data_IF_198245405978
#
_entry.id   IF_198245405978
#
_cell.length_a   1.000
_cell.length_b   1.000
_cell.length_c   1.000
_cell.angle_alpha   90.00
_cell.angle_beta   90.00
_cell.angle_gamma   90.00
#
_symmetry.space_group_name_H-M   'P 1'
#
loop_
_entity.id
_entity.type
_entity.pdbx_description
1 polymer ?
#
# COMPACT_ATOMS: atom_id res chain seq x y z
N UNK A 1 -7.60 -3.59 51.98
CA UNK A 1 -7.72 -3.80 50.10
C UNK A 1 -6.54 -3.50 49.57
N UNK A 2 -6.07 -4.74 48.88
CA UNK A 2 -4.54 -4.78 48.11
C UNK A 2 -5.14 -4.49 47.12
N UNK A 3 -4.63 -3.46 46.49
CA UNK A 3 -4.68 -3.09 44.61
C UNK A 3 -3.78 -3.60 44.35
N UNK A 4 -4.36 -4.89 43.51
CA UNK A 4 -3.07 -5.62 42.58
C UNK A 4 -3.05 -4.67 41.16
N UNK A 5 -1.90 -4.42 41.19
CA UNK A 5 -1.35 -3.48 39.59
C UNK A 5 -1.57 -4.91 39.35
N UNK A 6 -2.20 -4.68 38.26
CA UNK A 6 -2.25 -5.61 36.66
C UNK A 6 -1.05 -5.18 35.56
N UNK A 7 0.17 -6.39 35.70
CA UNK A 7 1.04 -5.35 34.83
C UNK A 7 0.76 -5.05 33.27
N UNK A 8 1.14 -3.84 33.50
CA UNK A 8 0.47 -3.22 32.06
C UNK A 8 1.59 -3.74 30.83
N UNK A 9 1.58 -4.89 30.13
CA UNK A 9 2.07 -5.18 29.18
C UNK A 9 2.52 -4.27 28.12
N UNK A 10 3.59 -3.54 28.31
CA UNK A 10 3.92 -2.33 27.19
C UNK A 10 4.23 -2.79 26.08
N UNK A 11 3.40 -2.49 25.24
CA UNK A 11 3.23 -2.67 23.68
C UNK A 11 3.84 -2.14 23.68
N UNK A 12 5.44 -3.07 22.48
CA UNK A 12 6.46 -2.36 22.15
C UNK A 12 5.89 -1.18 21.14
N UNK A 13 6.70 0.31 21.23
CA UNK A 13 6.23 1.20 20.53
C UNK A 13 6.09 1.03 19.30
N UNK A 14 5.13 1.32 18.50
CA UNK A 14 5.50 1.55 16.81
C UNK A 14 6.47 1.64 16.24
N UNK A 15 7.75 2.50 16.98
CA UNK A 15 8.70 2.66 16.22
C UNK A 15 9.87 1.42 16.74
N UNK A 16 9.71 0.38 17.22
CA UNK A 16 10.36 -0.66 18.29
C UNK A 16 10.07 -1.58 17.53
N UNK A 17 8.87 -1.68 16.58
CA UNK A 17 8.43 -2.54 15.88
C UNK A 17 8.82 -2.29 14.54
N UNK A 18 8.88 -1.27 14.17
CA UNK A 18 9.47 -1.25 13.03
C UNK A 18 11.24 -1.20 12.85
N UNK A 19 11.70 -1.11 13.64
CA UNK A 19 13.53 -1.30 14.61
C UNK A 19 13.62 -2.89 13.62
N UNK A 20 12.71 -4.23 14.79
CA UNK A 20 12.81 -5.01 14.59
C UNK A 20 12.68 -5.30 13.35
N UNK A 21 11.16 -5.02 12.50
CA UNK A 21 11.06 -5.84 10.98
C UNK A 21 12.31 -4.94 10.39
N UNK A 22 12.86 -4.14 10.51
CA UNK A 22 13.69 -3.30 9.61
C UNK A 22 15.51 -4.44 9.77
N UNK A 23 15.44 -4.51 11.04
CA UNK A 23 16.55 -5.10 11.33
C UNK A 23 16.50 -6.54 10.92
N UNK A 24 15.38 -7.27 10.63
CA UNK A 24 15.76 -8.60 10.15
C UNK A 24 15.54 -8.98 8.76
N UNK A 25 14.92 -7.93 7.91
CA UNK A 25 15.09 -7.71 6.47
C UNK A 25 16.55 -7.50 6.67
N UNK A 26 16.99 -6.29 7.22
CA UNK A 26 18.55 -6.00 6.38
C UNK A 26 19.28 -7.51 6.53
N UNK A 27 19.23 -8.07 7.67
CA UNK A 27 19.69 -9.34 8.28
C UNK A 27 19.71 -10.56 6.85
N UNK A 28 18.42 -10.18 6.58
CA UNK A 28 18.29 -11.40 5.49
C UNK A 28 18.42 -11.07 4.26
N UNK A 29 18.79 -9.37 3.31
CA UNK A 29 19.18 -9.16 2.67
C UNK A 29 21.19 -9.34 2.73
N UNK A 30 21.30 -9.18 3.82
CA UNK A 30 23.08 -9.35 3.66
C UNK A 30 23.78 -11.23 3.94
N UNK A 31 22.11 -11.40 5.04
CA UNK A 31 22.67 -13.58 5.41
C UNK A 31 22.03 -14.28 4.14
N UNK A 32 21.04 -14.18 3.68
CA UNK A 32 20.18 -15.02 2.84
C UNK A 32 18.97 -15.75 3.71
N UNK A 33 18.78 -15.50 4.88
CA UNK A 33 18.35 -16.07 6.03
C UNK A 33 16.60 -16.40 5.15
N UNK A 34 16.20 -16.13 4.65
CA UNK A 34 14.91 -16.49 4.03
C UNK A 34 14.57 -16.88 2.77
N UNK A 35 12.73 -17.46 2.01
CA UNK A 35 12.79 -17.65 1.00
C UNK A 35 12.27 -16.13 0.67
N UNK A 36 12.14 -16.43 -0.97
CA UNK A 36 11.46 -15.01 -1.36
C UNK A 36 10.21 -14.79 -0.80
N UNK A 37 8.86 -15.36 -0.71
CA UNK A 37 7.78 -15.80 -0.05
C UNK A 37 8.00 -15.14 1.25
N UNK A 38 9.17 -15.51 1.96
CA UNK A 38 8.53 -14.86 3.86
C UNK A 38 9.60 -13.67 3.62
N UNK A 39 10.51 -13.68 2.58
CA UNK A 39 10.89 -12.25 2.54
C UNK A 39 9.98 -10.77 2.31
N UNK A 40 9.07 -11.48 1.21
CA UNK A 40 8.10 -10.64 0.68
C UNK A 40 7.11 -10.03 2.43
N UNK A 41 6.63 -10.78 2.77
CA UNK A 41 5.99 -11.11 3.94
C UNK A 41 6.68 -10.05 4.83
N UNK A 42 7.73 -10.45 5.21
CA UNK A 42 8.46 -9.91 6.16
C UNK A 42 8.73 -7.66 5.89
N UNK A 43 8.58 -8.37 4.14
CA UNK A 43 8.77 -6.91 3.44
C UNK A 43 7.15 -5.75 3.92
N UNK A 44 6.08 -6.97 3.92
CA UNK A 44 4.97 -6.07 4.18
C UNK A 44 4.67 -6.08 5.50
N UNK A 45 4.92 -6.60 6.57
CA UNK A 45 5.46 -6.06 8.20
C UNK A 45 5.85 -5.13 8.26
N UNK A 46 7.08 -5.07 7.62
CA UNK A 46 7.52 -3.69 7.96
C UNK A 46 7.17 -2.46 7.21
N UNK A 47 6.39 -2.55 6.34
CA UNK A 47 5.36 -1.50 5.86
C UNK A 47 4.56 -0.98 6.93
N UNK A 48 3.51 -1.61 7.36
CA UNK A 48 3.11 -2.05 8.19
C UNK A 48 3.38 -1.15 9.84
N UNK A 49 4.76 -1.83 9.73
CA UNK A 49 4.95 -1.38 11.32
C UNK A 49 5.42 0.12 11.06
N UNK A 50 6.09 0.77 9.60
CA UNK A 50 6.62 2.01 9.31
C UNK A 50 5.10 2.94 9.61
N UNK A 51 3.84 2.25 8.64
CA UNK A 51 3.16 3.21 8.70
C UNK A 51 2.17 3.78 9.85
N UNK A 52 1.68 2.21 10.95
CA UNK A 52 1.23 2.66 12.23
C UNK A 52 2.70 3.95 13.01
N UNK A 53 3.91 3.78 12.63
CA UNK A 53 4.73 4.67 13.33
C UNK A 53 4.42 6.53 12.80
N UNK A 54 4.10 6.32 11.31
CA UNK A 54 3.66 7.61 10.89
C UNK A 54 2.75 8.07 11.21
N UNK A 55 1.26 7.15 11.76
CA UNK A 55 0.07 7.56 12.13
C UNK A 55 0.20 8.00 13.64
N UNK A 56 0.61 7.06 14.20
CA UNK A 56 0.96 7.18 15.71
C UNK A 56 2.02 8.47 16.50
N UNK A 57 2.47 9.67 15.05
CA UNK A 57 2.96 10.93 15.26
C UNK A 57 4.51 11.03 15.00
N UNK A 58 4.98 9.83 14.73
CA UNK A 58 6.16 9.71 13.97
C UNK A 58 6.86 10.59 12.79
N UNK A 59 7.63 10.96 12.34
CA UNK A 59 8.18 11.68 10.87
C UNK A 59 9.24 11.11 10.15
N UNK A 60 9.34 11.30 8.91
CA UNK A 60 10.19 10.48 7.70
C UNK A 60 11.85 10.34 8.77
N UNK A 61 12.08 11.87 9.38
CA UNK A 61 13.20 11.65 9.91
C UNK A 61 14.08 10.53 10.60
N UNK A 62 12.73 10.83 11.48
CA UNK A 62 12.87 9.41 13.01
C UNK A 62 12.86 7.88 12.13
N UNK A 63 12.13 7.72 11.43
CA UNK A 63 11.96 6.51 11.08
C UNK A 63 13.16 5.58 9.84
N UNK A 64 13.44 6.88 8.86
CA UNK A 64 15.03 6.84 8.59
C UNK A 64 16.35 6.67 9.13
N UNK A 65 15.95 7.13 10.98
CA UNK A 65 17.19 7.17 11.67
C UNK A 65 16.74 5.39 12.15
N UNK A 66 15.59 5.24 12.68
CA UNK A 66 15.55 3.56 13.05
C UNK A 66 15.63 2.73 11.79
N UNK A 67 15.60 2.97 10.79
CA UNK A 67 16.17 1.93 9.88
C UNK A 67 17.41 2.00 9.63
N UNK A 68 17.98 3.08 9.49
CA UNK A 68 19.40 2.95 9.82
C UNK A 68 20.72 2.35 10.76
N UNK A 69 20.01 2.69 11.97
CA UNK A 69 20.47 2.10 13.48
C UNK A 69 19.88 0.75 13.29
N UNK A 70 18.85 -0.25 12.30
CA UNK A 70 18.78 -1.18 12.03
C UNK A 70 19.61 -2.07 11.32
N UNK A 71 19.77 -1.67 9.79
CA UNK A 71 20.81 -1.39 9.00
C UNK A 71 22.51 -1.69 9.80
N UNK A 72 22.14 -0.71 10.74
CA UNK A 72 23.69 -0.44 11.39
C UNK A 72 24.83 -2.15 12.04
N UNK A 73 22.89 -2.27 13.20
CA UNK A 73 23.02 -3.40 13.93
C UNK A 73 23.48 -4.55 13.00
N UNK A 74 22.61 -4.84 12.26
CA UNK A 74 22.48 -6.34 11.13
C UNK A 74 23.79 -6.09 10.42
N UNK A 75 24.67 -5.06 10.00
CA UNK A 75 25.84 -4.72 8.95
C UNK A 75 27.04 -5.44 10.50
N UNK A 76 26.90 -5.53 11.61
CA UNK A 76 27.46 -5.75 12.26
C UNK A 76 27.23 -7.41 13.21
N UNK A 77 26.02 -7.69 12.88
CA UNK A 77 25.81 -9.36 13.71
C UNK A 77 26.27 -10.19 12.68
N UNK A 78 27.11 -11.05 13.37
CA UNK A 78 27.47 -12.02 12.31
C UNK A 78 26.05 -13.37 11.79
N UNK A 79 26.60 -13.78 10.99
CA UNK A 79 25.10 -14.52 10.29
C UNK A 79 25.27 -15.56 10.63
N UNK A 80 26.16 -16.34 11.44
CA UNK A 80 26.02 -17.60 11.96
C UNK A 80 26.06 -17.47 13.91
N UNK A 81 25.68 -15.94 13.98
CA UNK A 81 25.57 -15.98 15.56
C UNK A 81 24.16 -16.89 16.27
N UNK A 82 24.01 -17.20 16.96
CA UNK A 82 22.89 -17.85 17.98
C UNK A 82 21.52 -16.93 17.93
N UNK A 83 21.69 -15.67 18.48
CA UNK A 83 20.84 -14.67 18.13
C UNK A 83 20.12 -14.70 17.22
N UNK A 84 21.27 -14.96 15.82
CA UNK A 84 20.59 -14.65 14.53
C UNK A 84 19.82 -15.67 14.16
N UNK A 85 20.11 -17.09 14.20
CA UNK A 85 19.50 -18.66 14.44
C UNK A 85 17.75 -18.54 15.15
N UNK A 86 17.86 -17.83 16.24
CA UNK A 86 16.83 -18.07 17.52
C UNK A 86 15.85 -17.07 16.15
N UNK A 87 16.23 -15.46 16.40
CA UNK A 87 15.02 -14.69 15.37
C UNK A 87 14.83 -15.74 14.06
N UNK A 88 15.49 -16.13 13.52
CA UNK A 88 15.05 -16.95 12.22
C UNK A 88 14.06 -18.09 12.64
N UNK A 89 14.52 -18.76 13.62
CA UNK A 89 13.63 -19.93 14.15
C UNK A 89 12.28 -19.11 14.65
N UNK A 90 11.87 -17.79 15.11
CA UNK A 90 10.90 -17.52 15.51
C UNK A 90 10.15 -16.94 13.92
N UNK A 91 10.94 -16.54 13.42
CA UNK A 91 10.18 -15.33 12.47
C UNK A 91 9.31 -16.94 11.32
N UNK A 92 10.33 -18.00 10.83
CA UNK A 92 10.00 -18.78 10.20
C UNK A 92 8.41 -19.53 10.97
N UNK A 93 8.47 -19.66 12.25
CA UNK A 93 7.52 -20.54 12.94
C UNK A 93 6.29 -19.10 12.92
N UNK A 94 6.26 -17.70 12.99
CA UNK A 94 5.44 -16.94 13.09
C UNK A 94 5.09 -16.67 11.80
N UNK A 95 5.54 -16.85 11.10
CA UNK A 95 5.10 -16.66 9.53
C UNK A 95 4.46 -17.44 8.97
N UNK A 96 4.62 -19.20 9.21
CA UNK A 96 4.24 -19.99 8.70
C UNK A 96 2.41 -20.34 8.47
N UNK A 97 1.69 -19.47 9.43
CA UNK A 97 0.37 -19.30 9.28
C UNK A 97 -0.04 -18.14 8.30
N UNK A 98 1.22 -17.17 8.29
CA UNK A 98 0.74 -15.96 6.90
C UNK A 98 0.81 -16.25 5.91
N UNK A 99 1.53 -17.18 5.52
CA UNK A 99 1.82 -17.88 3.87
C UNK A 99 0.39 -18.44 3.11
N UNK A 100 -0.62 -18.47 3.97
CA UNK A 100 -2.05 -19.10 3.93
C UNK A 100 -3.27 -18.03 3.76
N UNK A 101 -2.51 -16.83 4.23
CA UNK A 101 -3.81 -15.66 4.86
C UNK A 101 -3.75 -15.19 3.00
N UNK A 102 -5.01 -15.07 2.31
CA UNK A 102 -5.32 -14.81 0.86
C UNK A 102 -5.85 -13.62 0.73
N UNK A 103 -6.18 -13.25 1.79
CA UNK A 103 -7.01 -11.71 2.24
C UNK A 103 -6.52 -11.07 3.49
N UNK A 104 -6.07 -9.67 3.20
CA UNK A 104 -6.16 -8.65 3.82
C UNK A 104 -5.97 -7.25 3.94
N UNK A 105 -6.43 -6.65 5.00
CA UNK A 105 -6.93 -4.96 4.99
C UNK A 105 -5.32 -4.59 5.63
N UNK A 106 -5.11 -3.29 5.29
CA UNK A 106 -4.24 -2.28 5.28
C UNK A 106 -4.22 -1.17 5.47
N UNK A 107 -3.92 -1.01 6.69
CA UNK A 107 -4.79 0.80 7.26
C UNK A 107 -4.41 2.01 6.36
N UNK A 108 -5.83 2.82 6.28
CA UNK A 108 -5.18 4.13 5.94
C UNK A 108 -6.00 5.08 7.40
N UNK A 109 -6.05 6.63 6.88
CA UNK A 109 -6.52 7.07 7.88
C UNK A 109 -8.06 6.96 8.53
N UNK A 110 -8.79 7.38 6.76
CA UNK A 110 -9.91 7.24 6.75
C UNK A 110 -10.61 5.85 5.64
N UNK A 111 -9.66 5.74 4.78
CA UNK A 111 -10.04 4.51 4.16
C UNK A 111 -8.64 3.85 3.83
N UNK A 112 -8.98 2.36 4.34
CA UNK A 112 -8.18 0.94 3.96
C UNK A 112 -7.98 1.07 2.46
N UNK A 113 -6.80 0.07 2.44
CA UNK A 113 -6.95 -1.11 1.08
C UNK A 113 -7.23 -2.28 1.54
N UNK A 114 -7.86 -2.84 0.70
CA UNK A 114 -8.57 -4.59 0.80
C UNK A 114 -6.97 -4.84 -0.30
N UNK A 115 -6.42 -6.01 -0.13
CA UNK A 115 -5.84 -7.13 -0.60
C UNK A 115 -6.56 -8.64 -0.80
N UNK A 116 -6.24 -8.94 -1.67
CA UNK A 116 -6.80 -10.50 -2.43
C UNK A 116 -5.53 -10.93 -2.82
N UNK A 117 -5.33 -12.22 -2.88
CA UNK A 117 -3.88 -12.99 -3.45
C UNK A 117 -4.50 -14.25 -3.97
N UNK A 118 -5.95 -14.61 -3.94
CA UNK A 118 -6.79 -15.65 -4.35
C UNK A 118 -6.05 -15.30 -5.40
N UNK A 119 -5.69 -16.98 -6.43
CA UNK A 119 -5.66 -17.12 -7.83
C UNK A 119 -7.12 -17.38 -8.14
N UNK A 120 -7.61 -16.07 -9.16
CA UNK A 120 -8.60 -15.99 -10.16
C UNK A 120 -8.10 -16.35 -11.66
N UNK A 121 -8.99 -16.91 -12.42
CA UNK A 121 -9.18 -16.99 -13.72
C UNK A 121 -9.36 -15.04 -14.57
N UNK A 122 -10.32 -15.14 -13.69
CA UNK A 122 -10.89 -13.51 -14.33
C UNK A 122 -9.94 -12.91 -14.11
N UNK A 123 -9.96 -11.29 -14.40
CA UNK A 123 -9.38 -9.97 -13.43
C UNK A 123 -10.22 -10.02 -12.41
N UNK A 124 -9.29 -9.27 -10.98
CA UNK A 124 -9.67 -9.43 -9.78
C UNK A 124 -8.77 -8.16 -9.12
N UNK A 125 -9.97 -7.81 -8.69
CA UNK A 125 -8.97 -6.50 -7.61
C UNK A 125 -8.10 -7.08 -6.60
N UNK A 126 -6.67 -7.18 -6.96
CA UNK A 126 -5.58 -7.34 -6.27
C UNK A 126 -5.38 -6.48 -5.07
N UNK A 127 -5.47 -5.54 -5.49
CA UNK A 127 -5.34 -4.64 -3.78
C UNK A 127 -6.18 -3.07 -4.34
N UNK A 128 -7.21 -2.66 -3.48
CA UNK A 128 -8.44 -2.08 -4.19
C UNK A 128 -8.70 -1.12 -2.58
N UNK A 129 -9.09 0.38 -3.36
CA UNK A 129 -9.39 1.00 -2.08
C UNK A 129 -10.75 1.78 -3.48
N UNK A 130 -12.02 1.71 -2.64
CA UNK A 130 -12.78 2.46 -2.91
C UNK A 130 -13.91 3.60 -2.57
N UNK A 131 -14.53 4.15 -3.30
CA UNK A 131 -14.74 6.16 -3.19
C UNK A 131 -15.82 6.20 -4.19
N UNK A 132 -15.97 7.57 -4.03
CA UNK A 132 -17.53 7.86 -5.06
C UNK A 132 -16.45 9.47 -5.71
N UNK A 133 -17.27 9.52 -6.57
CA UNK A 133 -17.53 11.11 -7.30
C UNK A 133 -18.46 11.43 -7.68
N UNK A 134 -18.85 12.34 -7.16
CA UNK A 134 -20.83 12.52 -7.31
C UNK A 134 -21.37 11.23 -6.43
N UNK A 135 -22.36 10.69 -7.67
CA UNK A 135 -23.25 9.39 -7.48
C UNK A 135 -22.56 8.18 -8.22
N UNK A 136 -21.59 8.74 -8.63
CA UNK A 136 -20.90 7.58 -9.24
C UNK A 136 -19.75 6.68 -8.62
N UNK A 137 -19.97 5.21 -8.41
CA UNK A 137 -18.95 4.68 -7.60
C UNK A 137 -17.09 4.64 -8.26
N UNK A 138 -16.49 4.61 -8.05
CA UNK A 138 -14.71 4.63 -8.20
C UNK A 138 -14.18 3.64 -7.34
N UNK A 139 -13.55 2.62 -8.23
CA UNK A 139 -12.75 1.98 -7.66
C UNK A 139 -10.79 2.03 -8.23
N UNK A 140 -10.19 2.21 -7.11
CA UNK A 140 -8.74 2.28 -7.96
C UNK A 140 -7.80 1.40 -6.95
N UNK A 141 -6.87 1.03 -8.00
CA UNK A 141 -5.89 0.01 -6.99
C UNK A 141 -5.07 -1.17 -8.11
N UNK A 142 -4.65 -2.19 -7.72
CA UNK A 142 -3.73 -3.15 -8.66
C UNK A 142 -4.68 -4.13 -8.87
N UNK A 143 -5.12 -4.05 -10.18
CA UNK A 143 -5.94 -5.50 -10.76
C UNK A 143 -4.81 -6.49 -11.31
N UNK A 144 -5.42 -7.80 -11.10
CA UNK A 144 -4.75 -9.37 -11.51
C UNK A 144 -5.30 -9.94 -11.72
N UNK A 145 -4.43 -11.05 -12.25
CA UNK A 145 -5.05 -12.43 -12.16
C UNK A 145 -4.50 -13.55 -12.52
N UNK A 146 -4.61 -14.87 -12.77
CA UNK A 146 -3.78 -15.61 -12.79
C UNK A 146 -3.34 -15.40 -14.86
N UNK A 147 -2.28 -15.75 -15.01
CA UNK A 147 -1.44 -15.33 -16.02
C UNK A 147 -1.16 -14.13 -16.74
N UNK A 148 -1.68 -12.95 -15.80
CA UNK A 148 -2.07 -11.63 -16.00
C UNK A 148 -1.39 -10.44 -15.08
N UNK A 149 -0.36 -9.55 -15.58
CA UNK A 149 0.53 -8.60 -14.77
C UNK A 149 -0.29 -8.15 -14.06
N UNK A 150 -0.12 -7.82 -12.52
CA UNK A 150 -0.69 -6.54 -11.84
C UNK A 150 -0.19 -5.41 -12.55
N UNK A 151 -1.74 -4.38 -12.51
CA UNK A 151 -1.80 -3.00 -13.54
C UNK A 151 -2.60 -2.25 -12.68
N UNK A 152 -1.67 -0.85 -12.42
CA UNK A 152 -2.84 -0.13 -12.00
C UNK A 152 -4.00 0.10 -12.48
N UNK A 153 -4.98 0.39 -12.05
CA UNK A 153 -6.48 0.95 -12.54
C UNK A 153 -7.49 2.08 -11.52
N UNK A 154 -7.86 2.41 -12.45
CA UNK A 154 -9.60 3.03 -11.63
C UNK A 154 -10.61 2.51 -12.27
N UNK A 155 -12.05 1.95 -12.13
CA UNK A 155 -12.92 2.01 -12.27
C UNK A 155 -13.72 2.60 -12.12
N UNK A 156 -14.24 3.24 -12.83
CA UNK A 156 -15.82 4.08 -12.51
C UNK A 156 -16.95 3.89 -13.10
N UNK A 157 -18.08 3.32 -12.57
CA UNK A 157 -19.92 2.99 -12.99
C UNK A 157 -20.37 4.19 -13.37
N UNK A 158 -20.27 5.34 -14.22
CA UNK A 158 -20.87 6.75 -14.57
C UNK A 158 -22.63 6.59 -14.17
N UNK A 159 -22.67 7.50 -13.68
CA UNK A 159 -24.35 8.00 -13.44
C UNK A 159 -24.63 8.97 -14.85
N UNK A 160 -25.39 8.79 -15.43
CA UNK A 160 -25.81 9.85 -16.67
C UNK A 160 -24.96 9.48 -18.17
N UNK A 161 -25.07 10.22 -18.78
CA UNK A 161 -24.68 9.72 -20.22
C UNK A 161 -23.14 10.44 -20.23
N UNK A 162 -22.72 12.06 -19.85
CA UNK A 162 -21.55 12.17 -20.03
C UNK A 162 -20.13 11.16 -19.70
N UNK A 163 -19.89 11.30 -20.50
CA UNK A 163 -17.85 10.21 -20.19
C UNK A 163 -16.89 10.93 -20.56
N UNK A 164 -15.87 11.15 -19.35
CA UNK A 164 -14.65 11.56 -19.50
C UNK A 164 -14.01 11.32 -20.93
N UNK A 165 -13.23 12.16 -21.39
CA UNK A 165 -12.70 11.71 -22.55
C UNK A 165 -11.14 11.55 -21.93
N UNK A 166 -10.44 11.18 -20.85
CA UNK A 166 -8.89 11.23 -20.07
C UNK A 166 -8.87 11.19 -18.65
N UNK A 167 -8.73 10.51 -17.93
CA UNK A 167 -8.11 9.99 -16.88
C UNK A 167 -6.75 10.01 -16.12
N UNK A 168 -6.19 10.78 -15.12
CA UNK A 168 -5.17 11.17 -14.40
C UNK A 168 -5.34 10.77 -12.88
N UNK A 169 -3.83 10.13 -12.66
CA UNK A 169 -3.85 10.13 -10.82
C UNK A 169 -3.14 11.48 -10.77
N UNK A 170 -3.42 12.14 -9.71
CA UNK A 170 -2.87 13.72 -9.24
C UNK A 170 -2.25 13.11 -7.96
N UNK A 171 -0.96 13.68 -7.33
CA UNK A 171 -0.20 13.26 -6.34
C UNK A 171 -0.01 14.35 -6.27
N UNK A 172 1.15 14.78 -4.91
CA UNK A 172 2.32 15.22 -4.48
C UNK A 172 3.76 14.53 -5.35
N UNK A 173 4.59 15.51 -5.93
CA UNK A 173 5.81 15.15 -6.91
C UNK A 173 6.92 15.43 -5.24
N UNK A 174 6.98 13.84 -4.66
CA UNK A 174 8.36 13.68 -3.80
C UNK A 174 9.58 13.90 -4.53
N UNK A 175 10.04 14.30 -5.90
CA UNK A 175 10.65 14.82 -6.02
C UNK A 175 11.14 16.53 -5.97
N UNK A 176 10.37 16.96 -6.05
CA UNK A 176 9.95 18.74 -6.00
C UNK A 176 9.58 19.28 -4.91
N UNK A 177 8.62 18.27 -3.41
CA UNK A 177 8.21 18.54 -2.73
C UNK A 177 8.59 17.66 -1.39
N UNK A 178 9.86 17.10 -0.80
CA UNK A 178 10.27 16.15 -0.48
C UNK A 178 9.78 15.86 0.76
N UNK A 179 8.99 16.67 1.54
CA UNK A 179 7.95 16.80 3.02
C UNK A 179 7.07 16.40 2.56
N UNK A 180 6.41 15.59 3.69
CA UNK A 180 4.82 14.69 3.09
C UNK A 180 3.98 16.11 3.55
N UNK A 181 2.66 16.11 2.68
CA UNK A 181 1.88 17.51 2.61
C UNK A 181 0.58 16.83 3.46
N UNK A 182 0.65 16.78 4.88
CA UNK A 182 -0.38 15.78 5.87
C UNK A 182 -1.82 16.98 5.76
N UNK A 183 -1.93 17.45 5.00
CA UNK A 183 -3.64 18.05 4.68
C UNK A 183 -4.35 17.19 4.01
N UNK A 184 -5.73 17.35 4.39
CA UNK A 184 -6.71 16.37 3.64
C UNK A 184 -6.95 16.77 2.31
N UNK A 185 -6.62 17.27 1.58
CA UNK A 185 -6.11 17.80 0.29
C UNK A 185 -5.06 17.63 -0.64
N UNK A 186 -4.58 17.86 -2.30
CA UNK A 186 -4.01 17.85 -2.74
C UNK A 186 -2.57 19.18 -2.47
N UNK A 187 -1.43 19.14 -2.58
CA UNK A 187 -0.47 20.11 -2.13
C UNK A 187 -0.41 21.67 -3.20
N UNK A 188 0.14 22.62 -3.86
CA UNK A 188 -0.16 23.71 -4.63
C UNK A 188 0.35 22.93 -6.11
N UNK A 189 -0.28 23.25 -6.69
CA UNK A 189 -0.36 22.53 -8.53
C UNK A 189 1.04 22.48 -8.45
N UNK A 190 2.61 23.10 -8.25
CA UNK A 190 3.65 23.32 -8.55
C UNK A 190 4.23 21.98 -7.64
N UNK A 191 3.69 21.54 -6.65
CA UNK A 191 3.91 20.36 -6.05
C UNK A 191 3.49 19.14 -6.20
N UNK A 192 2.77 19.40 -7.41
CA UNK A 192 1.70 18.22 -7.68
C UNK A 192 2.81 17.32 -9.02
N UNK A 193 2.54 15.98 -9.39
CA UNK A 193 2.90 14.93 -10.51
C UNK A 193 1.01 14.58 -11.02
N UNK A 194 1.32 14.63 -12.20
CA UNK A 194 -0.17 13.70 -12.64
C UNK A 194 0.31 12.69 -13.32
N UNK A 195 -0.12 11.44 -13.45
CA UNK A 195 0.10 10.36 -14.67
C UNK A 195 -1.29 10.37 -15.12
N UNK A 196 -1.16 10.45 -16.57
CA UNK A 196 -2.64 9.76 -17.65
C UNK A 196 -2.82 8.61 -17.54
N UNK A 197 -4.02 8.12 -17.75
CA UNK A 197 -3.97 6.40 -17.89
C UNK A 197 -3.93 6.43 -19.52
N UNK A 198 -3.15 5.42 -19.79
CA UNK A 198 -3.00 4.75 -21.12
C UNK A 198 -3.71 4.46 -21.87
N UNK A 199 -5.39 4.06 -21.50
CA UNK A 199 -6.32 3.83 -22.21
C UNK A 199 -7.09 3.62 -21.26
N UNK A 200 -8.47 3.39 -22.38
CA UNK A 200 -9.83 2.96 -21.56
C UNK A 200 -10.74 2.13 -22.26
N UNK A 201 -11.17 1.39 -21.23
CA UNK A 201 -12.01 -0.15 -21.67
C UNK A 201 -13.28 -0.30 -21.13
N UNK A 202 -13.99 -1.27 -21.58
CA UNK A 202 -15.09 -1.51 -20.84
C UNK A 202 -14.96 -2.65 -19.75
N UNK A 203 -14.95 -2.37 -18.23
CA UNK A 203 -14.79 -2.77 -17.23
C UNK A 203 -15.81 -4.37 -17.10
N UNK A 204 -14.52 -5.36 -16.66
CA UNK A 204 -14.67 -6.62 -16.38
C UNK A 204 -15.72 -6.70 -15.06
N UNK A 205 -17.24 -7.47 -15.23
CA UNK A 205 -18.32 -7.22 -14.30
C UNK A 205 -17.57 -7.50 -12.64
N UNK A 206 -16.47 -8.40 -12.56
CA UNK A 206 -15.44 -8.77 -11.52
C UNK A 206 -14.88 -7.34 -10.43
N UNK A 207 -14.54 -6.48 -11.63
CA UNK A 207 -14.17 -5.29 -11.03
C UNK A 207 -14.87 -4.00 -11.06
N UNK A 208 -16.23 -4.30 -11.29
CA UNK A 208 -17.30 -3.14 -10.86
C UNK A 208 -17.81 -3.33 -9.28
N UNK A 209 -18.74 -1.95 -9.32
CA UNK A 209 -19.84 -1.84 -7.90
C UNK A 209 -20.57 -2.88 -7.82
N UNK A 210 -20.70 -3.57 -6.72
CA UNK A 210 -22.08 -3.86 -6.42
C UNK A 210 -23.12 -3.84 -6.57
N UNK A 211 -24.44 -4.10 -7.60
CA UNK A 211 -25.48 -3.41 -8.16
C UNK A 211 -24.88 -2.55 -9.44
N UNK A 212 -23.80 -2.60 -9.81
CA UNK A 212 -23.57 -1.98 -11.19
C UNK A 212 -23.45 -3.31 -12.47
N UNK A 213 -24.39 -3.00 -13.84
CA UNK A 213 -24.16 -3.98 -14.70
C UNK A 213 -22.61 -3.24 -15.61
N UNK A 214 -22.44 -1.90 -15.53
CA UNK A 214 -21.38 -1.43 -16.65
C UNK A 214 -20.44 -0.56 -16.31
N UNK A 215 -19.03 -0.28 -16.53
CA UNK A 215 -18.54 0.66 -16.20
C UNK A 215 -16.98 0.56 -17.20
N UNK A 216 -16.19 1.80 -16.67
CA UNK A 216 -15.46 1.76 -17.69
C UNK A 216 -13.56 2.00 -16.79
N UNK A 217 -12.90 1.26 -17.61
CA UNK A 217 -12.09 1.08 -16.31
C UNK A 217 -10.47 1.70 -17.53
N UNK A 218 -9.95 2.30 -16.50
CA UNK A 218 -8.69 3.38 -16.73
C UNK A 218 -7.68 2.54 -16.24
N UNK A 219 -6.36 2.25 -17.49
CA UNK A 219 -4.99 1.53 -17.20
C UNK A 219 -4.21 3.22 -16.81
N UNK A 220 -3.28 2.81 -15.62
CA UNK A 220 -2.26 3.62 -15.38
C UNK A 220 -0.87 2.91 -15.58
N UNK A 221 0.02 3.75 -15.80
CA UNK A 221 1.46 3.61 -15.92
C UNK A 221 2.09 2.76 -14.79
N UNK A 222 3.02 2.09 -14.60
CA UNK A 222 3.89 1.44 -13.42
C UNK A 222 4.46 2.23 -12.52
N UNK A 223 4.79 3.31 -12.95
CA UNK A 223 5.80 4.61 -12.60
C UNK A 223 4.42 5.22 -11.86
N UNK A 224 3.13 5.14 -12.21
CA UNK A 224 2.23 5.84 -11.12
C UNK A 224 2.13 5.26 -9.61
N UNK A 225 2.22 4.10 -9.77
CA UNK A 225 2.17 3.19 -8.87
C UNK A 225 3.53 3.49 -7.88
N UNK A 226 4.66 2.96 -8.34
CA UNK A 226 5.80 3.19 -8.11
C UNK A 226 6.36 4.65 -7.35
N UNK A 227 5.30 6.17 -8.03
CA UNK A 227 5.45 7.10 -7.32
C UNK A 227 3.72 7.09 -5.57
N UNK A 228 3.22 6.80 -6.10
CA UNK A 228 2.05 5.87 -4.96
C UNK A 228 2.68 5.61 -3.84
N UNK A 229 3.91 4.62 -3.80
CA UNK A 229 4.42 3.98 -3.38
C UNK A 229 5.61 4.86 -2.28
N UNK A 230 5.61 6.08 -2.69
CA UNK A 230 6.93 6.73 -2.38
C UNK A 230 5.96 8.31 -1.37
N UNK A 231 4.35 7.83 -1.79
CA UNK A 231 4.03 8.66 0.00
C UNK A 231 3.86 8.25 1.15
N UNK A 232 3.85 9.66 1.86
CA UNK A 232 3.66 9.21 3.39
C UNK A 232 2.06 8.44 3.43
N UNK A 233 1.82 7.59 4.20
CA UNK A 233 0.78 7.08 4.26
C UNK A 233 -0.26 7.92 4.68
N UNK A 234 -0.07 9.03 5.38
CA UNK A 234 -1.10 9.95 5.78
C UNK A 234 -1.79 11.23 4.59
N UNK A 235 -0.79 10.91 3.57
CA UNK A 235 -1.23 12.03 2.32
C UNK A 235 -2.18 11.21 1.65
N UNK A 236 -3.24 12.19 0.42
CA UNK A 236 -4.30 11.95 -0.25
C UNK A 236 -3.71 11.98 -1.45
N UNK A 237 -4.24 11.26 -2.64
CA UNK A 237 -4.17 11.50 -4.19
C UNK A 237 -5.73 11.33 -4.89
N UNK A 238 -5.88 12.06 -5.79
CA UNK A 238 -7.19 12.02 -6.48
C UNK A 238 -6.96 11.21 -7.83
N UNK A 239 -8.05 10.65 -8.52
CA UNK A 239 -8.06 10.18 -9.31
C UNK A 239 -8.91 11.57 -9.89
N UNK A 240 -8.60 12.47 -11.34
CA UNK A 240 -9.08 13.26 -11.86
C UNK A 240 -9.97 12.74 -13.52
N UNK A 241 -11.06 13.04 -13.86
CA UNK A 241 -11.95 11.97 -14.81
C UNK A 241 -12.15 13.48 -16.08
N UNK A 242 -11.38 13.80 -16.86
CA UNK A 242 -11.69 15.07 -17.49
C UNK A 242 -12.52 14.69 -18.72
N UNK A 243 -13.46 15.91 -19.07
CA UNK A 243 -14.47 16.11 -19.77
C UNK A 243 -14.08 16.82 -21.00
N UNK A 244 -15.03 16.22 -22.20
CA UNK A 244 -14.68 17.42 -23.56
C UNK A 244 -15.26 18.46 -23.09
N UNK A 245 -15.63 19.69 -22.40
CA UNK A 245 -16.16 20.72 -22.06
C UNK A 245 -14.96 21.12 -21.24
N UNK A 246 -13.95 20.33 -20.73
CA UNK A 246 -12.92 20.83 -19.75
C UNK A 246 -13.00 20.65 -18.30
N UNK A 247 -14.67 20.23 -18.07
CA UNK A 247 -15.04 20.47 -16.23
C UNK A 247 -13.83 18.72 -16.19
N UNK A 248 -14.06 18.89 -14.32
CA UNK A 248 -12.91 17.56 -14.00
C UNK A 248 -14.04 17.14 -13.13
N UNK A 249 -14.40 15.97 -12.95
CA UNK A 249 -14.75 15.03 -11.93
C UNK A 249 -13.65 14.74 -10.85
N UNK A 250 -13.76 14.59 -9.92
CA UNK A 250 -12.65 14.36 -8.75
C UNK A 250 -12.81 13.39 -8.03
N UNK A 251 -12.41 11.97 -7.61
CA UNK A 251 -12.19 11.39 -6.58
C UNK A 251 -11.02 10.82 -5.89
N UNK A 252 -10.88 11.37 -4.35
CA UNK A 252 -10.48 11.49 -3.61
C UNK A 252 -9.67 10.31 -2.67
N UNK A 253 -8.46 9.38 -2.62
CA UNK A 253 -8.29 8.08 -2.02
C UNK A 253 -7.22 9.18 -1.30
N UNK A 254 -6.60 7.89 0.02
CA UNK A 254 -5.22 7.75 0.64
C UNK A 254 -4.78 6.57 0.35
N UNK A 255 -3.02 7.55 0.44
CA UNK A 255 -2.12 6.38 0.16
C UNK A 255 -1.85 5.59 1.32
N UNK A 256 -2.38 5.85 2.15
CA UNK A 256 -2.41 5.17 3.36
C UNK A 256 -1.09 3.43 3.07
N UNK A 257 -1.20 2.65 3.42
CA UNK A 257 -0.60 1.31 3.46
C UNK A 257 -0.25 0.24 2.31
N UNK A 258 -0.40 1.85 1.24
CA UNK A 258 -0.42 0.71 -0.51
C UNK A 258 0.96 0.15 -0.59
N UNK A 259 1.67 0.18 0.02
CA UNK A 259 3.35 -0.35 -0.24
C UNK A 259 3.74 -1.74 0.61
N UNK A 260 2.38 -1.48 1.93
CA UNK A 260 2.32 -3.13 2.47
C UNK A 260 1.61 -3.98 1.86
N UNK A 261 0.30 -3.43 1.14
CA UNK A 261 -0.64 -4.15 0.52
C UNK A 261 0.28 -4.73 -0.84
N UNK A 262 1.30 -3.80 -1.71
CA UNK A 262 2.00 -4.46 -2.79
C UNK A 262 2.73 -5.52 -2.16
N UNK A 263 3.22 -5.41 -1.19
CA UNK A 263 4.40 -6.44 -0.88
C UNK A 263 4.10 -7.71 0.03
N UNK A 264 2.54 -7.60 0.44
CA UNK A 264 1.58 -8.94 0.64
C UNK A 264 1.06 -9.40 -0.83
N UNK A 265 0.58 -8.81 -1.74
CA UNK A 265 0.75 -9.54 -3.17
C UNK A 265 1.78 -9.95 -3.63
N UNK A 266 3.15 -9.31 -3.19
CA UNK A 266 4.56 -9.86 -3.84
C UNK A 266 4.77 -11.14 -3.22
N UNK A 267 3.80 -11.95 -2.43
CA UNK A 267 4.07 -12.99 -1.77
C UNK A 267 3.61 -14.36 -2.80
N UNK A 268 2.66 -13.95 -4.14
CA UNK A 268 2.37 -14.84 -4.98
C UNK A 268 0.82 -15.03 -4.55
N UNK A 269 0.10 -15.95 -5.55
CA UNK A 269 -1.06 -16.20 -5.32
C UNK A 269 -0.94 -17.49 -4.33
N UNK A 270 -2.78 -17.82 -3.85
CA UNK A 270 -2.53 -18.99 -3.22
C UNK A 270 -4.15 -19.37 -3.85
#
# INVERSE_FOLDING_TARGET
>A
MLIAATPVAAFAAPQDRYYERAFVLAANDRCGLFEPQLTAALTAAAYQARGAALRAGANDRQLAETAQRARARAGVTPCGSADLKTVQGRVQTAFSGWSRTTRMQFPGDRAGWSADRAAYSRPTWRLMQATTTGASPVRFGVVGGMDRPDQLAAVVSWRGRSRPTGARIVMRDAGVAPRPWLSRGLPPAVQRRAFWAAGVQAADRALLAEGRAEGQAWVFPAAAANALSRLDPREVFTVEFVFRDGSIARSTFEAGDFPAGRAFLAMGQV
#
